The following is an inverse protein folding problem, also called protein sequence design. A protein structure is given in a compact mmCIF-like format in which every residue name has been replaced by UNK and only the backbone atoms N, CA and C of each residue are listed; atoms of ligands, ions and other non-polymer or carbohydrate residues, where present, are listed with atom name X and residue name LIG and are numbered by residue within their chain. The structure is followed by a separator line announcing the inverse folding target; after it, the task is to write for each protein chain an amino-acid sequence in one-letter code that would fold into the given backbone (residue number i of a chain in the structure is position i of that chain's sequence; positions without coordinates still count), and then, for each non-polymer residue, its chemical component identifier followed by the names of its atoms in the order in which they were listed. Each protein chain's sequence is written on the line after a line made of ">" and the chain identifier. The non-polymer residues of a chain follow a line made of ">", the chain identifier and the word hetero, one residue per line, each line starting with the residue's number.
data_IF_463260395788
#
_entry.id   IF_463260395788
#
_cell.length_a   1.000
_cell.length_b   1.000
_cell.length_c   1.000
_cell.angle_alpha   90.00
_cell.angle_beta   90.00
_cell.angle_gamma   90.00
#
_symmetry.space_group_name_H-M   'P 1'
#
loop_
_entity.id
_entity.type
_entity.pdbx_description
1 polymer ?
#
# COMPACT_ATOMS: atom_id res chain seq x y z
N UNK A 1 16.12 -14.37 56.31
CA UNK A 1 15.55 -13.57 55.28
C UNK A 1 16.26 -13.70 54.12
N UNK A 2 15.53 -13.57 52.95
CA UNK A 2 15.69 -12.80 52.04
C UNK A 2 15.23 -13.35 50.34
N UNK A 3 13.88 -12.73 50.34
CA UNK A 3 12.99 -12.61 48.99
C UNK A 3 13.55 -11.66 48.06
N UNK A 4 14.41 -12.08 47.16
CA UNK A 4 14.63 -11.01 46.25
C UNK A 4 13.34 -11.05 45.25
N UNK A 5 13.12 -9.95 44.67
CA UNK A 5 11.60 -9.83 44.45
C UNK A 5 12.24 -9.37 43.06
N UNK A 6 12.12 -10.30 42.33
CA UNK A 6 12.36 -9.91 40.83
C UNK A 6 11.29 -8.94 39.73
N UNK A 7 11.10 -7.44 39.89
CA UNK A 7 10.75 -7.08 39.37
C UNK A 7 11.05 -6.69 38.15
N UNK A 8 10.42 -7.45 37.15
CA UNK A 8 10.34 -7.88 35.43
C UNK A 8 9.92 -5.81 34.99
N UNK A 9 10.81 -5.45 34.34
CA UNK A 9 9.96 -4.28 33.62
C UNK A 9 9.44 -4.41 32.72
N UNK A 10 7.77 -5.25 32.10
CA UNK A 10 7.01 -5.33 31.53
C UNK A 10 6.33 -3.75 30.85
N UNK A 11 7.94 -3.01 30.40
CA UNK A 11 7.02 -1.58 29.78
C UNK A 11 7.68 -0.83 28.88
N UNK A 12 8.25 -2.12 27.54
CA UNK A 12 8.58 -1.51 26.24
C UNK A 12 7.74 -2.29 25.32
N UNK A 13 6.51 -1.98 24.85
CA UNK A 13 5.66 -2.08 23.92
C UNK A 13 5.40 -0.68 23.60
N UNK A 14 6.48 0.09 23.16
CA UNK A 14 5.63 1.23 22.41
C UNK A 14 5.63 1.03 21.10
N UNK A 15 4.12 0.81 21.08
CA UNK A 15 3.80 0.02 19.96
C UNK A 15 3.87 2.07 18.74
N UNK A 16 4.03 1.96 17.78
CA UNK A 16 4.86 3.28 16.70
C UNK A 16 3.05 3.16 16.40
N UNK A 17 2.40 4.58 16.20
CA UNK A 17 0.99 4.77 15.98
C UNK A 17 1.11 5.25 14.43
N UNK A 18 0.98 4.54 13.46
CA UNK A 18 1.41 5.36 12.71
C UNK A 18 0.16 6.32 11.75
N UNK A 19 -0.06 7.16 11.07
CA UNK A 19 -1.04 8.28 10.80
C UNK A 19 -2.03 7.33 10.47
N UNK A 20 -3.82 7.74 11.04
CA UNK A 20 -4.64 7.45 10.59
C UNK A 20 -5.19 7.60 9.02
N UNK A 21 -5.39 7.16 8.51
CA UNK A 21 -5.92 6.80 7.02
C UNK A 21 -7.00 7.62 7.22
N UNK A 22 -7.85 9.32 6.38
CA UNK A 22 -9.01 9.80 6.40
C UNK A 22 -9.68 8.73 5.58
N UNK A 23 -11.52 8.83 5.69
CA UNK A 23 -12.12 8.33 4.65
C UNK A 23 -12.44 8.62 3.33
N UNK A 24 -11.46 9.69 2.90
CA UNK A 24 -11.33 10.32 1.55
C UNK A 24 -10.47 9.74 1.36
N UNK A 25 -9.00 9.70 2.16
CA UNK A 25 -7.80 9.07 2.05
C UNK A 25 -8.18 7.22 1.52
N UNK A 26 -8.91 6.85 1.70
CA UNK A 26 -9.09 5.52 1.59
C UNK A 26 -9.47 5.01 0.31
N UNK A 27 -10.33 6.03 -0.33
CA UNK A 27 -10.93 6.21 -1.66
C UNK A 27 -9.50 6.46 -2.67
N UNK A 28 -8.29 6.88 -2.25
CA UNK A 28 -7.44 7.15 -3.25
C UNK A 28 -6.84 6.08 -3.63
N UNK A 29 -6.13 6.19 -5.13
CA UNK A 29 -5.04 4.48 -5.29
C UNK A 29 -4.09 4.92 -6.23
N UNK A 30 -3.10 4.18 -5.60
CA UNK A 30 -1.59 4.28 -6.74
C UNK A 30 -1.79 3.78 -8.14
N UNK A 31 -1.26 4.90 -8.93
CA UNK A 31 -1.00 4.60 -9.95
C UNK A 31 0.33 4.34 -10.46
N UNK A 32 0.28 3.72 -11.48
CA UNK A 32 1.75 3.57 -12.87
C UNK A 32 2.01 4.77 -13.46
N UNK A 33 2.76 4.70 -14.25
CA UNK A 33 3.40 5.60 -15.57
C UNK A 33 2.09 5.24 -16.76
N UNK A 34 1.89 3.43 -16.49
CA UNK A 34 0.86 3.83 -18.23
C UNK A 34 -0.55 4.64 -17.73
N UNK A 35 -0.89 5.29 -16.52
CA UNK A 35 -2.18 5.68 -15.83
C UNK A 35 -2.03 7.42 -16.44
N UNK A 36 -1.24 7.89 -17.20
CA UNK A 36 -0.71 9.43 -17.15
C UNK A 36 -1.64 10.18 -17.74
N UNK A 37 -1.52 9.86 -19.15
CA UNK A 37 -2.40 10.03 -20.21
C UNK A 37 -4.10 9.87 -20.38
N UNK A 38 -4.24 9.14 -19.02
CA UNK A 38 -5.72 8.55 -19.03
C UNK A 38 -6.51 9.56 -17.41
N UNK A 39 -5.26 10.65 -17.27
CA UNK A 39 -5.84 11.50 -15.93
C UNK A 39 -5.26 13.02 -16.23
N UNK A 40 -6.13 13.45 -14.98
CA UNK A 40 -5.59 14.90 -14.89
C UNK A 40 -4.82 15.24 -13.86
N UNK A 41 -3.69 15.45 -14.17
CA UNK A 41 -2.52 16.10 -13.25
C UNK A 41 -2.74 17.46 -12.38
N UNK A 42 -2.52 17.21 -10.94
CA UNK A 42 -2.97 18.41 -10.24
C UNK A 42 -1.72 18.82 -9.29
N UNK A 43 -0.64 18.00 -9.18
CA UNK A 43 0.29 18.73 -8.71
C UNK A 43 0.89 17.65 -7.79
N UNK A 44 2.10 18.03 -6.94
CA UNK A 44 3.14 17.42 -6.43
C UNK A 44 2.96 17.42 -4.89
N UNK A 45 3.66 16.53 -4.42
CA UNK A 45 3.86 16.40 -2.85
C UNK A 45 4.67 15.92 -2.81
N UNK A 46 5.62 16.26 -1.20
CA UNK A 46 6.03 15.20 -0.71
C UNK A 46 6.05 14.73 1.01
N UNK A 47 5.90 14.31 1.62
CA UNK A 47 5.90 13.69 2.68
C UNK A 47 7.13 12.43 3.56
N UNK A 48 7.42 12.91 4.59
CA UNK A 48 8.03 12.16 5.62
C UNK A 48 7.29 11.55 6.85
N UNK A 49 7.90 10.61 7.68
CA UNK A 49 8.00 10.61 8.87
C UNK A 49 9.15 10.25 9.56
N UNK A 50 9.04 11.05 10.07
CA UNK A 50 10.66 11.61 11.01
C UNK A 50 10.08 10.55 12.78
N UNK A 51 11.20 10.27 12.81
CA UNK A 51 12.02 9.64 14.06
C UNK A 51 11.64 10.58 15.14
N UNK A 52 10.43 10.57 16.25
CA UNK A 52 10.69 11.38 17.19
C UNK A 52 10.90 10.84 18.72
N UNK A 53 11.79 11.39 19.29
CA UNK A 53 12.35 10.86 20.69
C UNK A 53 12.07 9.11 20.66
N UNK A 54 12.88 8.59 20.03
CA UNK A 54 12.53 7.14 20.67
C UNK A 54 11.80 5.76 19.40
N UNK A 55 10.84 7.02 18.69
CA UNK A 55 10.33 6.01 17.46
C UNK A 55 10.58 5.69 16.28
N UNK A 56 10.96 4.32 15.98
CA UNK A 56 11.63 4.25 14.50
C UNK A 56 10.04 5.12 13.72
N UNK A 57 10.35 5.86 12.76
CA UNK A 57 9.76 6.57 11.38
C UNK A 57 8.72 4.48 10.60
N UNK A 58 7.58 5.03 10.47
CA UNK A 58 6.86 4.52 9.58
C UNK A 58 6.57 4.27 8.15
N UNK A 59 6.86 3.12 7.87
CA UNK A 59 6.28 3.18 6.18
C UNK A 59 4.72 3.47 6.33
N UNK A 60 3.92 2.89 6.81
CA UNK A 60 2.44 2.75 7.21
C UNK A 60 2.54 4.70 7.07
N UNK A 61 2.72 5.27 8.01
CA UNK A 61 2.81 6.77 8.23
C UNK A 61 2.69 7.48 6.50
N UNK A 62 3.99 7.22 6.15
CA UNK A 62 4.23 7.75 5.04
C UNK A 62 3.16 7.55 3.80
N UNK A 63 2.82 6.59 3.78
CA UNK A 63 2.11 5.67 2.91
C UNK A 63 0.40 6.57 3.47
N UNK A 64 0.09 6.17 4.64
CA UNK A 64 -1.39 7.29 4.54
C UNK A 64 -1.12 8.67 4.66
N UNK A 65 -0.34 9.05 4.79
CA UNK A 65 0.21 10.33 4.44
C UNK A 65 -0.14 10.77 3.52
N UNK A 66 0.22 10.26 2.04
CA UNK A 66 0.40 10.22 0.59
C UNK A 66 -1.33 10.11 0.47
N UNK A 67 -1.89 9.52 0.56
CA UNK A 67 -3.59 8.97 0.20
C UNK A 67 -4.33 10.33 1.01
N UNK A 68 -3.67 10.85 2.42
CA UNK A 68 -4.45 11.77 2.94
C UNK A 68 -4.24 13.05 2.33
N UNK A 69 -3.29 13.51 1.55
CA UNK A 69 -3.03 14.66 0.83
C UNK A 69 -3.25 14.38 -0.80
N UNK A 70 -3.69 13.21 -1.14
CA UNK A 70 -4.12 12.82 -2.59
C UNK A 70 -5.51 13.70 -2.05
N UNK A 71 -6.06 12.94 -1.47
CA UNK A 71 -7.41 13.63 -1.23
C UNK A 71 -7.64 14.79 -1.02
N UNK A 72 -6.84 15.26 0.20
CA UNK A 72 -7.06 17.04 0.30
C UNK A 72 -7.04 17.75 -0.49
N UNK A 73 -5.89 17.08 -1.70
CA UNK A 73 -5.36 18.10 -3.36
C UNK A 73 -6.98 18.11 -3.92
N UNK A 74 -7.93 17.05 -3.58
CA UNK A 74 -8.58 17.04 -4.68
C UNK A 74 -8.71 15.91 -5.67
N UNK A 75 -8.19 15.08 -5.36
CA UNK A 75 -7.30 14.09 -6.23
C UNK A 75 -7.87 12.65 -5.70
N UNK A 76 -7.57 11.71 -6.58
CA UNK A 76 -8.11 10.88 -6.26
C UNK A 76 -7.21 9.02 -6.45
N UNK A 77 -5.82 9.83 -7.48
CA UNK A 77 -4.94 8.87 -7.72
C UNK A 77 -3.58 9.78 -7.24
N UNK A 78 -2.54 8.74 -6.96
CA UNK A 78 -1.13 9.29 -7.35
C UNK A 78 -0.21 8.36 -7.67
N UNK A 79 0.60 8.82 -7.92
CA UNK A 79 2.12 8.07 -8.38
C UNK A 79 3.25 8.59 -7.69
N UNK A 80 4.15 7.75 -7.15
CA UNK A 80 5.39 7.61 -6.50
C UNK A 80 6.08 8.17 -7.54
N UNK A 81 7.28 9.15 -7.45
CA UNK A 81 8.14 9.42 -7.93
C UNK A 81 9.65 8.57 -7.10
N UNK A 82 9.69 8.91 -6.09
CA UNK A 82 10.35 8.38 -5.22
C UNK A 82 10.41 8.01 -3.74
N UNK A 83 10.58 6.92 -3.22
CA UNK A 83 10.57 6.64 -2.03
C UNK A 83 11.89 6.38 -1.09
N UNK A 84 12.23 6.98 -0.46
CA UNK A 84 13.69 7.03 0.01
C UNK A 84 13.25 6.42 2.33
N UNK A 85 14.32 5.77 1.89
CA UNK A 85 14.93 5.02 3.45
C UNK A 85 16.08 5.24 3.74
N UNK A 86 16.26 6.00 4.66
CA UNK A 86 17.48 5.92 5.13
C UNK A 86 18.46 5.40 6.06
N UNK A 87 18.10 4.40 6.18
CA UNK A 87 18.18 3.34 7.30
C UNK A 87 18.21 3.20 8.10
N UNK A 88 18.02 4.73 9.13
CA UNK A 88 17.79 5.41 10.05
C UNK A 88 16.49 5.03 10.58
N UNK A 89 15.76 4.69 9.96
CA UNK A 89 14.55 4.86 10.33
C UNK A 89 13.40 5.34 9.48
N UNK A 90 13.95 6.88 8.70
CA UNK A 90 12.95 7.78 8.56
C UNK A 90 12.72 7.51 6.79
N UNK A 91 11.80 7.67 6.77
CA UNK A 91 10.73 6.75 5.47
C UNK A 91 10.24 8.83 4.98
N UNK A 92 10.91 8.64 3.79
CA UNK A 92 9.88 9.39 2.80
C UNK A 92 9.80 9.39 1.41
N UNK A 93 8.88 9.91 0.85
CA UNK A 93 8.66 9.89 -0.49
C UNK A 93 8.16 11.31 -1.18
N UNK A 94 8.40 11.66 -2.62
CA UNK A 94 7.91 12.30 -3.41
C UNK A 94 6.91 11.82 -4.04
N UNK A 95 5.89 12.54 -4.78
CA UNK A 95 4.66 12.19 -5.58
C UNK A 95 4.01 13.27 -5.84
N UNK A 96 2.87 12.67 -7.10
CA UNK A 96 2.42 13.16 -7.66
C UNK A 96 1.00 12.78 -7.58
N UNK A 97 0.22 13.97 -7.68
CA UNK A 97 -1.24 14.00 -7.43
C UNK A 97 -1.89 13.99 -8.53
N UNK A 98 -3.14 13.26 -9.06
CA UNK A 98 -3.93 12.98 -10.38
C UNK A 98 -5.47 13.02 -9.82
N UNK A 99 -6.23 13.69 -10.98
CA UNK A 99 -7.60 12.87 -11.34
C UNK A 99 -7.81 12.18 -12.06
N UNK A 100 -7.91 11.12 -11.72
CA UNK A 100 -8.42 9.79 -12.87
C UNK A 100 -9.60 9.72 -12.75
N UNK A 101 -10.14 9.02 -14.00
CA UNK A 101 -11.80 8.66 -14.37
C UNK A 101 -11.54 7.41 -13.00
N UNK A 102 -12.90 7.60 -12.45
CA UNK A 102 -13.34 6.12 -11.97
C UNK A 102 -13.22 5.03 -12.77
N UNK A 103 -12.63 4.47 -13.84
CA UNK A 103 -12.57 3.47 -14.27
C UNK A 103 -12.66 1.77 -13.47
N UNK A 104 -13.06 0.98 -13.68
CA UNK A 104 -13.23 -0.23 -12.67
C UNK A 104 -11.40 -0.55 -12.98
N UNK A 105 -11.03 -0.24 -11.67
CA UNK A 105 -9.94 -0.99 -11.28
C UNK A 105 -9.40 -1.69 -11.94
N UNK A 106 -8.00 -0.87 -12.03
CA UNK A 106 -6.44 -1.94 -13.34
C UNK A 106 -6.37 -2.86 -11.75
N UNK A 107 -7.03 -3.63 -11.72
CA UNK A 107 -6.13 -5.09 -11.51
C UNK A 107 -5.22 -5.25 -12.21
N UNK A 108 -4.12 -5.27 -11.58
CA UNK A 108 -2.59 -5.82 -12.13
C UNK A 108 -3.11 -6.93 -13.13
N UNK A 109 -3.04 -7.75 -14.56
CA UNK A 109 -3.66 -8.34 -15.65
C UNK A 109 -3.51 -9.83 -15.19
N UNK A 110 -2.19 -9.98 -14.59
CA UNK A 110 -2.19 -11.42 -13.16
C UNK A 110 -3.53 -11.76 -12.42
N UNK A 111 -3.95 -10.53 -11.50
CA UNK A 111 -4.98 -10.98 -10.81
C UNK A 111 -6.16 -11.35 -11.17
N UNK A 112 -6.42 -10.38 -12.59
CA UNK A 112 -7.72 -10.50 -13.25
C UNK A 112 -7.83 -12.03 -13.95
N UNK A 113 -6.68 -12.23 -14.38
CA UNK A 113 -7.13 -13.83 -14.95
C UNK A 113 -7.24 -15.06 -13.89
N UNK A 114 -6.13 -14.64 -12.78
CA UNK A 114 -6.62 -15.95 -11.15
C UNK A 114 -7.33 -15.40 -11.07
N UNK A 115 -8.81 -14.30 -10.73
CA UNK A 115 -9.85 -13.98 -10.28
C UNK A 115 -10.98 -14.82 -11.51
N UNK A 116 -10.44 -14.68 -12.62
CA UNK A 116 -11.37 -15.65 -13.80
C UNK A 116 -11.53 -16.93 -13.76
N UNK A 117 -10.24 -17.41 -13.19
CA UNK A 117 -9.71 -18.51 -13.26
C UNK A 117 -10.59 -19.39 -11.84
N UNK A 118 -10.33 -18.32 -10.98
CA UNK A 118 -11.57 -19.16 -9.66
C UNK A 118 -12.60 -18.75 -9.81
N UNK A 119 -13.39 -18.42 -10.75
CA UNK A 119 -14.93 -17.86 -11.20
C UNK A 119 -15.51 -19.29 -12.16
N UNK A 120 -14.17 -19.92 -12.87
CA UNK A 120 -14.44 -20.87 -13.71
C UNK A 120 -14.66 -22.14 -12.23
N UNK A 121 -13.59 -22.27 -11.55
CA UNK A 121 -14.04 -23.72 -10.57
C UNK A 121 -14.98 -22.68 -9.34
N UNK A 122 -15.58 -22.28 -9.03
CA UNK A 122 -16.64 -22.04 -8.36
C UNK A 122 -18.13 -21.92 -9.40
N UNK A 123 -17.72 -22.38 -10.42
CA UNK A 123 -19.34 -22.64 -11.27
C UNK A 123 -18.71 -24.07 -11.77
N UNK A 124 -17.82 -25.24 -10.94
CA UNK A 124 -18.02 -26.29 -11.69
C UNK A 124 -17.43 -26.80 -12.94
N UNK A 125 -17.18 -25.27 -13.96
CA UNK A 125 -16.53 -25.37 -15.15
C UNK A 125 -14.71 -26.09 -15.24
N UNK A 126 -14.23 -25.69 -14.55
CA UNK A 126 -12.71 -26.63 -14.15
C UNK A 126 -13.19 -27.50 -13.25
N UNK A 127 -12.06 -28.37 -12.70
CA UNK A 127 -11.79 -28.83 -11.59
C UNK A 127 -10.70 -28.52 -11.22
N UNK A 128 -10.50 -29.20 -9.51
CA UNK A 128 -9.47 -28.08 -8.58
C UNK A 128 -7.79 -28.27 -9.63
N UNK A 129 -7.53 -29.53 -10.20
CA UNK A 129 -6.74 -29.68 -11.04
C UNK A 129 -6.27 -29.19 -11.72
N UNK A 130 -7.27 -28.86 -12.59
CA UNK A 130 -7.57 -28.06 -14.03
C UNK A 130 -6.86 -26.83 -13.25
N UNK A 131 -7.39 -26.01 -12.13
CA UNK A 131 -7.11 -24.68 -11.62
C UNK A 131 -5.17 -24.44 -11.47
N UNK A 132 -4.89 -25.82 -10.60
CA UNK A 132 -3.58 -25.37 -9.90
C UNK A 132 -2.63 -25.89 -11.08
N UNK A 133 -2.72 -26.79 -11.97
CA UNK A 133 -1.96 -26.35 -13.45
C UNK A 133 -2.10 -24.99 -13.98
N UNK A 134 -3.26 -24.04 -14.16
CA UNK A 134 -3.62 -23.07 -14.84
C UNK A 134 -3.00 -21.93 -14.19
N UNK A 135 -3.15 -21.74 -13.05
CA UNK A 135 -2.71 -21.47 -11.82
C UNK A 135 -1.17 -21.06 -12.20
N UNK A 136 -0.38 -22.20 -12.07
CA UNK A 136 0.92 -22.20 -12.07
C UNK A 136 1.46 -21.58 -13.53
N UNK A 137 1.00 -22.07 -14.36
CA UNK A 137 1.47 -21.64 -15.41
C UNK A 137 1.16 -19.90 -15.80
N UNK A 138 0.09 -19.45 -15.26
CA UNK A 138 -0.06 -17.98 -14.76
C UNK A 138 0.72 -17.46 -14.22
N UNK A 139 1.22 -18.16 -12.90
CA UNK A 139 2.12 -17.54 -12.20
C UNK A 139 3.79 -17.49 -12.82
N UNK A 140 4.05 -18.58 -13.52
CA UNK A 140 5.63 -18.34 -14.10
C UNK A 140 5.74 -18.23 -15.40
N UNK A 141 4.59 -17.29 -16.21
CA UNK A 141 4.58 -16.96 -17.38
C UNK A 141 4.97 -14.95 -17.08
N UNK A 142 5.32 -14.35 -15.57
CA UNK A 142 5.48 -13.67 -15.22
C UNK A 142 6.90 -13.05 -14.99
N UNK A 143 8.15 -13.86 -14.74
CA UNK A 143 9.30 -14.12 -14.31
C UNK A 143 10.28 -13.40 -15.62
#
# INVERSE_FOLDING_TARGET
>A
MNKILIVLPILILLNGCATKVTPEGRKTRQIDMSWKNSCVYIGSSQTSSAVKFGAQGNYETVRNNMKNETAASGGNSYMVNDFINDGMGHFSASFEIYKCPETKYHVPKKYDALEKLKKLLDKDVITQKEYDIEKTKLLSNYK
#
